data_IF_663059724611
#
_entry.id   IF_663059724611
#
_cell.length_a   1.000
_cell.length_b   1.000
_cell.length_c   1.000
_cell.angle_alpha   90.00
_cell.angle_beta   90.00
_cell.angle_gamma   90.00
#
_symmetry.space_group_name_H-M   'P 1'
#
loop_
_entity.id
_entity.type
_entity.pdbx_description
1 polymer ?
#
# COMPACT_ATOMS: atom_id res chain seq x y z
N UNK A 1 -8.06 6.23 -32.52
CA UNK A 1 -8.18 4.93 -31.66
C UNK A 1 -7.08 5.30 -30.63
N UNK A 2 -7.57 5.31 -29.46
CA UNK A 2 -7.25 5.95 -28.40
C UNK A 2 -6.48 4.42 -27.64
N UNK A 3 -5.41 4.63 -27.40
CA UNK A 3 -3.92 3.36 -27.10
C UNK A 3 -4.08 3.52 -25.93
N UNK A 4 -4.49 2.57 -24.78
CA UNK A 4 -4.26 2.31 -23.15
C UNK A 4 -3.08 2.58 -22.83
N UNK A 5 -3.57 3.60 -22.36
CA UNK A 5 -2.52 4.29 -21.19
C UNK A 5 -2.37 3.39 -20.05
N UNK A 6 -1.18 2.71 -20.10
CA UNK A 6 -0.38 1.89 -18.84
C UNK A 6 -0.27 2.68 -17.53
N UNK A 7 -1.51 2.88 -16.46
CA UNK A 7 -1.33 2.88 -15.40
C UNK A 7 -1.18 1.94 -14.34
N UNK A 8 0.08 2.36 -13.71
CA UNK A 8 0.60 1.17 -13.12
C UNK A 8 -0.27 0.29 -11.64
N UNK A 9 -0.21 -0.59 -11.38
CA UNK A 9 -0.78 -1.11 -10.73
C UNK A 9 -1.30 -0.77 -9.25
N UNK A 10 -2.18 -0.88 -8.47
CA UNK A 10 -2.53 -0.15 -7.40
C UNK A 10 -2.36 -0.78 -6.08
N UNK A 11 -1.79 -0.04 -4.99
CA UNK A 11 -1.85 -0.83 -3.55
C UNK A 11 -3.56 -1.42 -3.42
N UNK A 12 -4.60 -2.24 -3.85
CA UNK A 12 -5.42 -2.85 -3.59
C UNK A 12 -6.40 -2.38 -2.77
N UNK A 13 -7.24 -1.56 -2.51
CA UNK A 13 -8.02 -1.07 -1.30
C UNK A 13 -9.34 -1.74 -0.92
N UNK A 14 -9.66 -2.74 -1.93
CA UNK A 14 -10.81 -3.54 -1.76
C UNK A 14 -10.17 -5.31 -1.50
N UNK A 15 -8.89 -5.51 -1.02
CA UNK A 15 -8.58 -6.14 -0.14
C UNK A 15 -8.11 -5.02 1.40
N UNK A 16 -8.84 -4.18 1.70
CA UNK A 16 -8.47 -3.86 2.77
C UNK A 16 -9.73 -4.54 3.74
N UNK A 17 -9.87 -6.03 3.40
CA UNK A 17 -9.90 -7.05 5.00
C UNK A 17 -8.50 -6.87 5.27
N UNK A 18 -7.88 -5.65 6.25
CA UNK A 18 -7.12 -5.59 7.14
C UNK A 18 -7.26 -7.21 7.83
N UNK A 19 -6.10 -7.79 7.50
CA UNK A 19 -5.72 -8.47 8.65
C UNK A 19 -5.30 -8.23 9.37
N UNK A 20 -6.05 -6.75 9.96
CA UNK A 20 -5.76 -6.60 11.22
C UNK A 20 -6.00 -8.16 12.18
N UNK A 21 -4.68 -8.66 12.11
CA UNK A 21 -4.67 -9.77 13.12
C UNK A 21 -4.92 -8.57 14.13
N UNK A 22 -6.44 -8.34 14.96
CA UNK A 22 -6.70 -8.41 15.86
C UNK A 22 -5.38 -9.82 16.46
N UNK A 23 -4.85 -9.97 17.60
CA UNK A 23 -4.04 -10.24 18.19
C UNK A 23 -4.88 -12.00 18.12
N UNK A 24 -3.71 -12.62 17.45
CA UNK A 24 -4.19 -14.12 17.93
C UNK A 24 -4.76 -14.14 19.02
N UNK A 25 -6.13 -14.48 19.20
CA UNK A 25 -7.02 -14.30 20.69
C UNK A 25 -6.64 -14.80 22.22
N UNK A 26 -5.10 -15.55 21.50
CA UNK A 26 -3.85 -15.98 22.78
C UNK A 26 -2.83 -15.45 22.81
N UNK A 27 -2.91 -14.26 22.83
CA UNK A 27 -1.38 -13.77 22.88
C UNK A 27 -1.57 -12.86 24.05
N UNK A 28 -0.77 -13.59 25.09
CA UNK A 28 -0.43 -12.95 25.96
C UNK A 28 -0.14 -11.15 26.58
N UNK A 29 0.41 -10.66 25.26
CA UNK A 29 0.16 -9.53 25.04
C UNK A 29 -0.69 -8.55 24.98
N UNK A 30 -2.02 -9.27 24.70
CA UNK A 30 -3.26 -8.52 24.21
C UNK A 30 -4.32 -7.52 25.48
N UNK A 31 -4.23 -8.36 26.40
CA UNK A 31 -5.00 -7.86 28.01
C UNK A 31 -3.99 -7.16 28.07
N UNK A 32 -2.92 -6.60 28.28
CA UNK A 32 -1.94 -6.14 28.69
C UNK A 32 -2.11 -4.50 28.09
N UNK A 33 -1.81 -4.68 27.21
CA UNK A 33 -1.51 -3.76 26.18
C UNK A 33 -3.48 -2.77 25.72
N UNK A 34 -4.42 -4.03 25.97
CA UNK A 34 -6.12 -3.30 25.79
C UNK A 34 -6.11 -2.06 27.29
N UNK A 35 -5.34 -2.97 28.18
CA UNK A 35 -6.00 -2.28 29.96
C UNK A 35 -4.81 -0.83 29.66
N UNK A 36 -4.28 -0.85 29.44
CA UNK A 36 -3.00 0.54 29.14
C UNK A 36 -3.87 1.49 28.10
N UNK A 37 -4.35 0.85 26.72
CA UNK A 37 -4.69 1.73 26.34
C UNK A 37 -6.17 2.17 26.45
N UNK A 38 -6.70 1.98 27.10
CA UNK A 38 -7.83 1.88 27.91
C UNK A 38 -8.00 3.10 28.86
N UNK A 39 -6.60 2.76 29.55
CA UNK A 39 -6.46 4.01 31.00
C UNK A 39 -5.56 5.10 30.19
N UNK A 40 -4.90 5.32 28.88
CA UNK A 40 -3.96 6.30 28.00
C UNK A 40 -5.17 7.13 27.48
N UNK A 41 -6.36 6.64 26.91
CA UNK A 41 -7.11 7.41 26.31
C UNK A 41 -8.40 7.67 26.74
N UNK A 42 -8.48 6.75 27.85
CA UNK A 42 -10.20 7.04 27.98
C UNK A 42 -11.43 6.78 27.03
N UNK A 43 -10.85 5.92 25.88
CA UNK A 43 -11.48 5.72 24.43
C UNK A 43 -11.93 4.13 24.47
N UNK A 44 -12.63 3.87 24.06
CA UNK A 44 -12.19 2.20 22.84
C UNK A 44 -11.27 2.52 21.81
N UNK A 45 -10.45 2.19 22.00
CA UNK A 45 -9.52 2.10 21.03
C UNK A 45 -9.13 0.73 20.39
N UNK A 46 -8.84 0.90 18.95
CA UNK A 46 -8.65 -0.55 18.24
C UNK A 46 -7.24 -0.85 18.19
N UNK A 47 -6.76 -1.95 18.43
CA UNK A 47 -5.47 -2.43 18.49
C UNK A 47 -4.87 -3.21 17.31
N UNK A 48 -5.04 -2.27 16.44
CA UNK A 48 -4.16 -3.37 15.48
C UNK A 48 -2.85 -3.98 14.80
N UNK A 49 -2.35 -4.67 14.46
CA UNK A 49 -1.28 -5.23 14.44
C UNK A 49 -0.79 -5.09 12.74
N UNK A 50 0.54 -4.61 12.64
CA UNK A 50 0.73 -4.65 10.93
C UNK A 50 2.24 -5.10 10.65
N UNK A 51 2.25 -6.08 9.68
CA UNK A 51 3.36 -6.44 9.07
C UNK A 51 4.03 -5.44 8.60
N UNK A 52 5.43 -5.66 8.77
CA UNK A 52 6.62 -4.74 8.14
C UNK A 52 6.00 -3.76 7.50
N UNK A 53 6.13 -2.13 7.48
CA UNK A 53 5.55 -1.66 6.48
C UNK A 53 4.29 -0.75 6.90
N UNK A 54 4.03 -0.58 8.17
CA UNK A 54 2.88 0.23 8.69
C UNK A 54 3.19 1.48 8.96
N UNK A 55 4.39 2.18 8.44
CA UNK A 55 4.96 3.50 8.95
C UNK A 55 4.24 4.29 7.62
N UNK A 56 4.13 3.90 6.69
CA UNK A 56 3.49 4.60 5.58
C UNK A 56 1.96 4.70 5.90
N UNK A 57 1.38 3.96 5.76
CA UNK A 57 0.02 4.15 6.59
C UNK A 57 -0.27 4.67 7.64
N UNK A 58 0.15 5.01 8.86
CA UNK A 58 0.04 6.26 9.62
C UNK A 58 0.22 7.22 9.49
N UNK A 59 1.54 7.31 8.68
CA UNK A 59 1.99 8.62 8.01
C UNK A 59 0.75 9.04 7.03
N UNK A 60 -0.10 8.22 5.89
CA UNK A 60 -1.23 8.55 5.26
C UNK A 60 -2.36 9.35 5.70
N UNK A 61 -2.49 8.30 7.09
CA UNK A 61 -4.00 8.77 7.46
C UNK A 61 -3.37 10.25 8.53
N UNK A 62 -2.71 10.06 9.25
CA UNK A 62 -2.73 11.66 9.50
C UNK A 62 -2.41 12.57 8.71
N UNK A 63 -1.83 12.41 7.88
CA UNK A 63 -1.81 13.46 6.59
C UNK A 63 -2.90 13.66 5.75
N UNK A 64 -3.82 12.97 5.63
CA UNK A 64 -5.32 13.05 5.23
C UNK A 64 -5.87 13.49 6.40
N UNK A 65 -5.85 13.00 7.32
CA UNK A 65 -6.40 13.70 8.90
C UNK A 65 -6.37 15.84 8.42
N UNK A 66 -5.24 16.06 8.70
CA UNK A 66 -4.49 17.41 8.85
C UNK A 66 -4.94 18.01 7.49
N UNK A 67 -4.76 17.07 6.35
CA UNK A 67 -5.00 18.11 4.56
C UNK A 67 -6.52 17.87 4.59
N UNK A 68 -7.27 17.07 5.03
CA UNK A 68 -8.55 17.41 4.03
C UNK A 68 -9.66 16.98 5.19
N UNK A 69 -11.03 17.25 4.36
CA UNK A 69 -11.67 17.19 5.72
C UNK A 69 -12.57 15.02 5.40
N UNK A 70 -11.72 14.33 4.74
CA UNK A 70 -12.16 13.07 5.04
C UNK A 70 -11.64 12.61 6.66
N UNK A 71 -12.83 12.02 7.02
CA UNK A 71 -13.24 11.34 8.35
C UNK A 71 -12.22 10.03 7.87
N UNK A 72 -11.24 10.52 8.83
CA UNK A 72 -10.18 9.03 8.78
C UNK A 72 -10.24 8.48 10.70
N UNK A 73 -10.23 7.42 11.21
CA UNK A 73 -9.65 7.09 12.16
C UNK A 73 -8.48 7.95 12.92
N UNK A 74 -8.90 8.78 14.14
CA UNK A 74 -7.76 9.51 14.71
C UNK A 74 -6.52 8.30 15.16
N UNK A 75 -5.05 8.55 15.00
CA UNK A 75 -3.74 7.50 15.14
C UNK A 75 -3.92 8.11 17.06
N UNK A 76 -3.75 7.77 17.89
CA UNK A 76 -3.32 7.69 19.03
C UNK A 76 -2.15 7.45 19.78
N UNK A 77 -1.38 6.22 19.02
CA UNK A 77 -0.25 6.12 19.25
C UNK A 77 0.38 4.71 18.06
N UNK A 78 1.77 4.92 17.84
CA UNK A 78 1.98 3.87 16.96
C UNK A 78 3.28 3.49 17.21
N UNK A 79 3.78 2.37 16.81
CA UNK A 79 5.37 1.71 17.15
C UNK A 79 5.94 1.09 15.53
N UNK A 80 6.99 1.55 15.00
CA UNK A 80 7.08 1.32 13.67
C UNK A 80 8.46 0.36 13.57
N UNK A 81 9.46 0.37 14.80
CA UNK A 81 10.55 -0.21 15.09
C UNK A 81 10.31 -1.19 16.06
N UNK A 82 9.49 -1.90 16.87
CA UNK A 82 9.48 -2.75 17.66
C UNK A 82 9.72 -2.57 18.98
N UNK A 83 10.12 -1.16 18.88
CA UNK A 83 11.49 -1.08 20.47
C UNK A 83 10.55 -1.32 21.90
N UNK A 84 9.02 -1.08 21.84
CA UNK A 84 8.31 -1.26 23.06
C UNK A 84 7.90 -2.86 23.06
N UNK A 85 6.80 -3.28 22.09
CA UNK A 85 5.96 -4.57 22.10
C UNK A 85 6.88 -5.76 21.21
N UNK A 86 8.29 -5.61 20.85
CA UNK A 86 9.02 -6.26 20.24
C UNK A 86 8.22 -6.33 18.54
N UNK A 87 7.16 -5.64 18.36
CA UNK A 87 6.21 -5.46 17.10
C UNK A 87 5.71 -4.46 16.68
N UNK A 88 5.57 -4.27 15.63
CA UNK A 88 5.03 -3.18 14.84
C UNK A 88 3.02 -2.72 15.47
N UNK A 89 3.29 -1.59 15.71
CA UNK A 89 1.39 -1.68 16.24
C UNK A 89 1.22 -0.06 16.06
N UNK A 90 -0.01 -0.07 16.15
CA UNK A 90 -0.89 1.38 15.87
C UNK A 90 -2.58 1.09 16.55
N UNK A 91 -2.55 2.64 17.63
CA UNK A 91 -4.23 2.57 18.34
C UNK A 91 -4.44 3.41 17.46
N UNK A 92 -5.96 3.05 17.25
CA UNK A 92 -6.79 3.86 16.59
C UNK A 92 -8.20 4.16 17.32
N UNK A 93 -8.75 5.16 17.12
CA UNK A 93 -9.91 5.34 17.36
C UNK A 93 -11.10 4.56 16.69
N UNK A 94 -11.81 3.90 17.98
CA UNK A 94 -12.48 2.89 17.73
C UNK A 94 -13.77 3.22 16.65
N UNK A 95 -14.25 2.92 15.55
CA UNK A 95 -15.56 3.74 15.05
C UNK A 95 -16.80 2.61 15.48
N UNK A 96 -17.44 2.78 16.52
CA UNK A 96 -18.58 2.24 17.26
C UNK A 96 -19.76 2.22 15.98
N UNK A 97 -19.56 3.69 15.34
CA UNK A 97 -21.10 3.91 14.90
C UNK A 97 -21.10 3.46 13.55
N UNK A 98 -20.96 2.20 13.19
CA UNK A 98 -20.97 2.41 11.44
C UNK A 98 -20.75 0.83 10.66
N UNK A 99 -21.37 0.61 9.73
CA UNK A 99 -21.14 -0.94 9.18
C UNK A 99 -20.27 -0.96 8.30
N UNK A 100 -20.08 -1.64 7.78
CA UNK A 100 -19.24 -2.09 6.59
C UNK A 100 -20.30 -1.90 5.29
N UNK A 101 -19.66 -0.45 4.78
CA UNK A 101 -20.16 -0.33 3.43
C UNK A 101 -20.69 -1.81 2.38
N UNK A 102 -19.86 -2.66 1.90
CA UNK A 102 -20.40 -4.13 1.64
C UNK A 102 -21.45 -4.28 2.29
N UNK A 103 -21.85 -4.85 3.42
CA UNK A 103 -22.73 -5.17 4.29
C UNK A 103 -24.20 -4.54 4.31
N UNK A 104 -23.88 -3.07 4.19
CA UNK A 104 -24.91 -1.96 4.63
C UNK A 104 -25.68 -1.41 3.08
N UNK A 105 -24.63 -1.27 1.86
CA UNK A 105 -25.09 -1.20 0.66
C UNK A 105 -25.91 -1.92 0.25
N UNK A 106 -26.12 -3.07 0.07
CA UNK A 106 -27.32 -4.32 -0.35
C UNK A 106 -28.83 -3.72 0.36
N UNK A 107 -28.73 -3.44 1.70
CA UNK A 107 -29.80 -2.79 2.35
C UNK A 107 -30.40 -1.59 2.31
N UNK A 108 -29.53 -0.63 1.21
CA UNK A 108 -30.05 0.54 1.19
C UNK A 108 -31.22 0.65 -0.07
N UNK A 109 -32.09 1.74 -0.12
CA UNK A 109 -33.09 1.84 -1.14
C UNK A 109 -32.27 3.00 -2.21
N UNK A 110 -32.57 2.96 -3.42
CA UNK A 110 -32.28 3.31 -4.74
C UNK A 110 -31.23 5.08 -4.14
N UNK A 111 -32.20 5.48 -3.56
CA UNK A 111 -31.71 6.92 -3.00
C UNK A 111 -30.33 6.90 -2.25
N UNK A 112 -30.63 5.75 -1.33
CA UNK A 112 -29.33 5.74 -0.26
C UNK A 112 -27.96 5.04 -1.15
N UNK A 113 -28.51 4.09 -2.07
CA UNK A 113 -27.04 4.37 -3.24
C UNK A 113 -26.63 5.17 -3.63
N UNK A 114 -27.53 5.62 -4.17
CA UNK A 114 -27.18 7.09 -5.10
C UNK A 114 -25.85 8.46 -4.34
N UNK A 115 -26.90 8.04 -2.74
CA UNK A 115 -26.34 9.24 -2.05
C UNK A 115 -24.36 8.38 -1.64
N UNK A 116 -24.62 7.58 -1.51
CA UNK A 116 -23.37 6.67 -1.05
C UNK A 116 -22.91 6.67 -2.00
N UNK A 117 -22.78 6.50 -3.12
CA UNK A 117 -21.84 6.14 -4.84
C UNK A 117 -21.70 7.95 -4.54
N UNK A 118 -22.14 9.03 -4.77
CA UNK A 118 -21.83 10.31 -4.18
C UNK A 118 -20.78 10.99 -3.12
N UNK A 119 -21.43 10.27 -2.17
CA UNK A 119 -20.36 10.58 -0.82
C UNK A 119 -19.15 10.21 -1.00
N UNK A 120 -19.16 8.53 -1.66
CA UNK A 120 -17.54 7.92 -2.11
C UNK A 120 -16.85 8.51 -2.94
N UNK A 121 -17.24 9.13 -4.05
CA UNK A 121 -17.23 9.95 -5.36
C UNK A 121 -16.55 11.13 -4.93
N UNK A 122 -17.02 11.86 -3.99
CA UNK A 122 -16.27 12.94 -2.92
C UNK A 122 -15.49 12.90 -2.46
N UNK A 123 -15.06 11.49 -1.84
CA UNK A 123 -14.04 11.32 -0.22
C UNK A 123 -12.82 11.07 -1.90
N UNK A 124 -13.27 10.04 -3.15
CA UNK A 124 -12.27 9.84 -3.88
C UNK A 124 -11.68 11.63 -4.55
N UNK A 125 -12.84 11.96 -4.59
CA UNK A 125 -12.19 13.21 -5.46
C UNK A 125 -11.48 14.22 -4.95
N UNK A 126 -11.70 13.82 -3.07
CA UNK A 126 -10.70 15.15 -2.03
C UNK A 126 -9.29 14.50 -2.18
N UNK A 127 -9.39 13.29 -2.07
CA UNK A 127 -7.66 12.50 -2.29
C UNK A 127 -7.68 12.58 -3.40
N UNK A 128 -7.65 13.20 -4.86
CA UNK A 128 -7.05 12.76 -5.81
C UNK A 128 -7.46 14.39 -6.15
N UNK A 129 -7.26 15.51 -5.13
CA UNK A 129 -6.84 16.64 -4.62
C UNK A 129 -5.46 16.59 -3.84
N UNK A 130 -5.34 15.83 -3.46
CA UNK A 130 -3.89 15.65 -2.56
C UNK A 130 -2.47 15.40 -3.87
N UNK A 131 -1.64 16.27 -4.20
CA UNK A 131 -1.06 15.99 -4.85
C UNK A 131 0.62 15.83 -4.00
N UNK A 132 1.51 15.20 -4.62
CA UNK A 132 2.50 14.97 -4.92
C UNK A 132 3.34 15.91 -6.19
N UNK A 133 4.69 16.31 -5.53
CA UNK A 133 5.41 16.06 -6.87
C UNK A 133 6.58 15.12 -7.37
N UNK A 134 6.59 14.06 -6.37
CA UNK A 134 7.35 12.93 -6.88
C UNK A 134 6.88 11.76 -6.28
N UNK A 135 6.76 10.46 -7.07
CA UNK A 135 6.42 9.30 -6.44
C UNK A 135 7.14 8.41 -5.70
N UNK A 136 6.63 8.02 -4.41
CA UNK A 136 6.84 7.57 -3.82
C UNK A 136 6.18 7.26 -2.46
N UNK A 137 6.81 7.09 -1.31
CA UNK A 137 5.87 6.74 0.04
C UNK A 137 6.06 7.95 0.63
N UNK A 138 4.84 8.51 1.09
CA UNK A 138 4.52 9.17 2.18
C UNK A 138 5.25 9.18 3.26
N UNK A 139 5.66 10.16 3.71
CA UNK A 139 6.99 10.06 5.06
C UNK A 139 6.60 11.39 6.25
N UNK A 140 6.87 10.67 7.37
CA UNK A 140 6.74 12.31 8.41
C UNK A 140 8.11 12.15 9.18
N UNK A 141 8.90 13.23 9.29
CA UNK A 141 10.08 13.60 9.77
C UNK A 141 9.65 13.76 11.23
N UNK A 142 10.79 13.29 12.08
CA UNK A 142 10.51 13.84 13.27
C UNK A 142 9.82 15.26 13.71
N UNK A 143 10.57 16.04 13.23
CA UNK A 143 9.96 17.40 13.14
C UNK A 143 8.11 17.70 12.44
N UNK A 144 8.03 16.79 12.32
CA UNK A 144 6.32 16.33 11.89
C UNK A 144 5.78 16.83 10.92
N UNK A 145 7.08 17.22 9.83
CA UNK A 145 7.00 17.50 8.26
C UNK A 145 6.53 16.50 7.28
N UNK A 146 5.83 16.42 6.10
CA UNK A 146 6.00 15.38 5.30
C UNK A 146 6.42 15.53 4.21
N UNK A 147 6.86 14.51 3.72
CA UNK A 147 7.98 14.47 2.54
C UNK A 147 7.48 13.09 2.43
N UNK A 148 7.83 12.86 0.56
CA UNK A 148 8.14 11.72 -0.30
C UNK A 148 9.12 11.27 -0.12
N UNK A 149 9.11 10.03 0.60
CA UNK A 149 10.68 9.02 0.40
C UNK A 149 10.84 8.54 -0.72
N UNK A 150 11.62 7.44 -1.07
CA UNK A 150 11.25 6.44 -1.74
C UNK A 150 10.15 5.67 -1.49
N UNK A 151 9.51 4.91 -3.01
CA UNK A 151 8.17 3.63 -3.05
C UNK A 151 8.75 2.54 -1.68
N UNK A 152 7.32 2.55 -0.73
CA UNK A 152 7.15 1.33 -0.20
C UNK A 152 7.65 -0.31 -1.41
N UNK A 153 8.27 -1.18 -0.88
CA UNK A 153 8.37 -2.78 -1.10
C UNK A 153 7.33 -3.14 -1.28
N UNK A 154 6.35 -3.73 -2.49
CA UNK A 154 5.35 -4.71 -2.59
C UNK A 154 5.85 -5.60 -0.99
N UNK A 155 4.23 -5.80 -0.56
CA UNK A 155 4.76 -6.85 0.76
C UNK A 155 5.06 -8.22 0.33
N UNK A 156 4.80 -8.69 -0.84
CA UNK A 156 4.49 -9.87 -0.87
C UNK A 156 5.76 -11.25 -0.65
N UNK A 157 7.23 -10.64 -0.74
CA UNK A 157 8.44 -11.18 0.32
C UNK A 157 8.76 -9.99 0.55
N UNK A 158 8.05 -9.01 1.70
CA UNK A 158 8.96 -8.37 2.29
C UNK A 158 10.12 -8.53 3.37
N UNK A 159 10.40 -9.96 3.90
CA UNK A 159 10.73 -10.41 4.87
C UNK A 159 11.81 -10.64 4.92
N UNK A 160 11.98 -11.25 3.06
CA UNK A 160 12.98 -12.21 2.67
C UNK A 160 13.67 -11.35 1.68
N UNK A 161 12.93 -9.89 1.10
CA UNK A 161 13.23 -8.85 0.34
C UNK A 161 13.79 -7.84 1.27
N UNK A 162 13.83 -7.95 2.49
CA UNK A 162 14.69 -7.12 3.81
C UNK A 162 15.77 -7.34 3.86
N UNK A 163 16.20 -8.49 3.79
CA UNK A 163 17.59 -8.91 3.60
C UNK A 163 18.37 -8.53 2.73
N UNK A 164 17.88 -8.69 1.58
CA UNK A 164 18.35 -7.99 0.50
C UNK A 164 18.57 -7.16 0.31
N UNK A 165 20.27 -6.23 0.01
CA UNK A 165 20.29 -4.98 -0.07
C UNK A 165 20.51 -4.86 -1.93
N UNK A 166 19.49 -5.37 -2.17
CA UNK A 166 19.80 -4.96 -4.00
C UNK A 166 18.62 -4.43 -4.03
N UNK A 167 17.70 -3.21 -3.29
CA UNK A 167 16.65 -2.23 -3.46
C UNK A 167 17.07 -1.04 -3.29
N UNK A 168 18.21 -0.61 -3.48
CA UNK A 168 19.32 0.48 -3.02
C UNK A 168 18.51 1.77 -3.32
N UNK A 169 18.42 1.09 -4.88
CA UNK A 169 17.79 2.32 -6.08
C UNK A 169 16.16 2.61 -6.13
N UNK A 170 15.55 2.07 -5.08
CA UNK A 170 13.94 2.41 -4.62
C UNK A 170 13.81 3.20 -3.14
N UNK A 171 15.04 3.85 -2.62
CA UNK A 171 15.36 4.51 -1.03
C UNK A 171 14.84 5.73 -1.66
N UNK A 172 14.55 6.17 -2.83
CA UNK A 172 14.69 7.75 -3.36
C UNK A 172 13.70 7.75 -3.89
N UNK A 173 12.78 9.08 -3.96
CA UNK A 173 11.49 9.32 -4.69
C UNK A 173 11.80 9.58 -6.28
N UNK A 174 10.84 9.55 -6.72
CA UNK A 174 11.22 9.81 -8.36
C UNK A 174 10.06 10.83 -9.01
N UNK A 175 10.49 11.42 -9.96
CA UNK A 175 10.11 12.91 -10.50
C UNK A 175 9.52 12.31 -11.53
N UNK A 176 8.94 11.03 -12.48
CA UNK A 176 7.65 10.81 -13.49
C UNK A 176 8.40 9.28 -13.18
N UNK A 177 6.94 9.35 -14.00
CA UNK A 177 6.69 7.61 -14.23
C UNK A 177 7.35 6.89 -15.02
N UNK A 178 7.51 7.00 -16.02
CA UNK A 178 8.85 6.50 -16.65
C UNK A 178 10.13 5.87 -15.66
N UNK A 179 11.03 6.79 -14.95
CA UNK A 179 11.98 6.43 -14.19
C UNK A 179 11.63 5.48 -13.03
N UNK A 180 10.66 5.41 -12.43
CA UNK A 180 9.71 4.93 -11.35
C UNK A 180 9.52 2.95 -12.30
N UNK A 181 8.72 3.07 -13.18
CA UNK A 181 8.42 1.85 -13.58
C UNK A 181 9.62 1.29 -13.97
N UNK A 182 10.62 1.65 -14.81
CA UNK A 182 11.73 1.18 -15.34
C UNK A 182 12.69 0.69 -13.51
N UNK A 183 12.77 1.23 -12.87
CA UNK A 183 13.24 0.85 -11.66
C UNK A 183 12.57 0.11 -11.08
N UNK A 184 11.52 -0.45 -11.17
CA UNK A 184 10.66 -1.39 -10.43
C UNK A 184 10.68 -2.67 -11.19
N UNK A 185 11.28 -2.30 -12.59
CA UNK A 185 11.39 -3.65 -13.26
C UNK A 185 12.31 -4.34 -13.17
N UNK A 186 13.51 -3.29 -13.62
CA UNK A 186 14.62 -3.40 -13.42
C UNK A 186 15.19 -4.54 -12.05
N UNK A 187 14.43 -4.34 -11.26
CA UNK A 187 14.32 -4.23 -9.50
C UNK A 187 14.21 -5.79 -9.89
N UNK A 188 12.90 -5.91 -9.97
CA UNK A 188 12.35 -7.34 -10.13
C UNK A 188 12.47 -8.42 -11.38
N UNK A 189 13.80 -7.87 -12.60
CA UNK A 189 14.36 -8.56 -13.38
C UNK A 189 15.59 -8.70 -12.39
N UNK A 190 16.02 -8.32 -11.75
CA UNK A 190 17.28 -8.76 -10.97
C UNK A 190 17.23 -9.91 -9.63
N UNK A 191 16.04 -9.36 -8.82
CA UNK A 191 15.26 -10.65 -7.85
C UNK A 191 14.80 -11.56 -8.62
N UNK A 192 14.37 -12.19 -10.15
CA UNK A 192 14.50 -13.44 -10.51
C UNK A 192 15.75 -13.94 -10.76
N UNK A 193 16.45 -13.30 -11.83
CA UNK A 193 17.63 -13.71 -11.70
C UNK A 193 18.73 -14.40 -10.33
N UNK A 194 18.64 -13.53 -8.98
CA UNK A 194 19.10 -13.61 -8.18
C UNK A 194 18.88 -14.92 -7.18
N UNK A 195 16.97 -14.63 -7.31
CA UNK A 195 16.74 -15.76 -6.53
C UNK A 195 15.56 -16.57 -7.63
N UNK A 196 15.86 -17.56 -8.37
CA UNK A 196 16.06 -18.53 -9.18
C UNK A 196 14.56 -19.66 -8.38
N UNK A 197 15.42 -19.99 -7.57
CA UNK A 197 14.81 -20.84 -6.18
C UNK A 197 12.84 -20.29 -6.02
N UNK A 198 12.79 -18.68 -5.67
CA UNK A 198 11.68 -18.24 -5.47
C UNK A 198 10.47 -18.17 -6.44
N UNK A 199 11.42 -17.99 -7.98
CA UNK A 199 10.57 -18.15 -9.23
C UNK A 199 9.89 -19.44 -8.96
N UNK A 200 10.46 -20.49 -8.56
CA UNK A 200 9.67 -22.01 -8.49
C UNK A 200 8.95 -22.38 -7.50
N UNK A 201 8.56 -21.43 -6.66
CA UNK A 201 7.69 -21.26 -5.61
C UNK A 201 6.01 -20.84 -6.40
N UNK A 202 6.33 -19.85 -6.91
CA UNK A 202 5.56 -19.02 -7.57
C UNK A 202 5.14 -20.07 -9.01
N UNK A 203 5.66 -20.77 -9.21
CA UNK A 203 5.30 -21.60 -10.69
C UNK A 203 4.93 -22.58 -10.65
N UNK A 204 4.00 -23.28 -10.12
CA UNK A 204 2.70 -23.98 -9.89
C UNK A 204 2.34 -24.13 -11.05
N UNK A 205 2.24 -22.68 -11.66
CA UNK A 205 1.44 -22.60 -12.69
C UNK A 205 2.30 -23.46 -14.26
N UNK A 206 3.44 -23.60 -14.17
CA UNK A 206 4.31 -24.03 -15.62
C UNK A 206 4.65 -25.34 -15.65
N UNK A 207 3.82 -26.02 -15.26
CA UNK A 207 3.33 -27.52 -15.80
C UNK A 207 4.65 -28.38 -16.12
N UNK A 208 5.83 -28.38 -15.06
CA UNK A 208 6.78 -29.39 -15.37
C UNK A 208 8.63 -29.08 -15.92
N UNK A 209 8.67 -27.69 -16.29
CA UNK A 209 9.68 -27.14 -16.80
C UNK A 209 10.38 -26.61 -15.70
N UNK A 210 11.73 -26.76 -16.15
CA UNK A 210 12.81 -26.88 -15.71
C UNK A 210 13.08 -25.20 -15.00
N UNK A 211 13.66 -25.41 -13.61
CA UNK A 211 13.47 -23.92 -13.45
C UNK A 211 14.29 -22.91 -13.94
N UNK A 212 15.25 -23.39 -14.40
CA UNK A 212 16.27 -22.16 -15.43
C UNK A 212 15.59 -22.03 -16.48
N UNK A 213 14.68 -22.78 -17.44
CA UNK A 213 13.73 -21.86 -18.59
C UNK A 213 12.42 -21.39 -17.96
N UNK A 214 12.52 -21.85 -16.85
CA UNK A 214 11.15 -20.59 -15.81
C UNK A 214 11.63 -19.22 -15.84
N UNK A 215 12.89 -19.26 -15.19
CA UNK A 215 13.29 -17.94 -14.78
C UNK A 215 14.44 -17.20 -16.23
N UNK A 216 14.68 -18.10 -17.63
CA UNK A 216 14.68 -17.22 -18.81
C UNK A 216 13.86 -16.64 -19.41
N UNK A 217 12.60 -17.41 -19.16
CA UNK A 217 11.09 -17.10 -20.01
C UNK A 217 10.86 -15.52 -18.74
N UNK A 218 10.32 -15.51 -17.95
CA UNK A 218 10.39 -14.72 -17.06
C UNK A 218 11.47 -13.33 -17.53
N UNK A 219 12.46 -13.54 -17.16
CA UNK A 219 13.41 -12.73 -17.68
C UNK A 219 13.78 -11.77 -19.30
N UNK A 220 12.89 -12.72 -19.86
CA UNK A 220 12.59 -12.26 -21.37
C UNK A 220 11.51 -11.14 -21.38
N UNK A 221 9.98 -11.60 -20.83
CA UNK A 221 9.17 -11.11 -20.44
C UNK A 221 9.93 -9.51 -19.96
N UNK A 222 10.02 -9.87 -18.80
CA UNK A 222 10.64 -8.43 -18.45
C UNK A 222 11.01 -7.38 -18.81
N UNK A 223 12.20 -7.88 -19.60
CA UNK A 223 13.19 -7.49 -20.64
C UNK A 223 12.38 -6.31 -21.78
N UNK A 224 11.55 -6.99 -22.28
CA UNK A 224 10.27 -6.71 -23.11
C UNK A 224 9.72 -5.38 -22.87
N UNK A 225 9.20 -5.67 -21.12
CA UNK A 225 8.80 -4.41 -20.73
C UNK A 225 9.49 -3.62 -20.63
N UNK A 226 10.34 -3.80 -19.87
CA UNK A 226 11.14 -2.98 -19.60
C UNK A 226 11.71 -1.99 -20.91
N UNK A 227 11.68 -2.38 -22.20
CA UNK A 227 11.91 -1.48 -23.69
C UNK A 227 10.56 -1.05 -24.11
N UNK A 228 9.69 -1.72 -23.38
CA UNK A 228 7.99 -1.01 -23.99
C UNK A 228 7.69 -0.22 -22.91
N UNK A 229 8.32 0.25 -21.82
CA UNK A 229 7.88 1.21 -20.83
C UNK A 229 8.03 2.32 -21.18
N UNK A 230 9.36 3.16 -21.30
CA UNK A 230 9.24 4.56 -22.14
C UNK A 230 8.44 4.86 -23.60
N UNK A 231 8.23 3.73 -24.21
CA UNK A 231 7.40 4.47 -25.68
C UNK A 231 5.54 3.87 -24.96
N UNK A 232 5.27 3.64 -24.30
CA UNK A 232 4.26 2.90 -24.10
C UNK A 232 3.29 4.19 -22.76
N UNK A 233 4.26 4.71 -22.16
CA UNK A 233 4.16 5.46 -21.00
C UNK A 233 3.92 7.02 -21.40
N UNK A 234 2.85 7.89 -20.89
CA UNK A 234 2.96 9.75 -21.48
C UNK A 234 4.50 10.12 -20.35
N UNK A 235 5.27 11.47 -21.20
CA UNK A 235 6.22 12.20 -20.76
C UNK A 235 5.72 13.07 -20.21
N UNK A 236 4.39 13.73 -20.53
CA UNK A 236 4.05 14.69 -20.27
C UNK A 236 3.73 15.37 -18.96
N UNK A 237 3.27 16.51 -18.62
CA UNK A 237 3.40 17.39 -17.56
C UNK A 237 2.62 16.50 -16.21
N UNK A 238 1.69 15.67 -16.78
CA UNK A 238 0.65 14.54 -16.12
C UNK A 238 0.99 13.17 -15.52
N UNK A 239 2.51 12.70 -16.02
CA UNK A 239 3.64 12.05 -15.79
C UNK A 239 4.06 12.17 -14.70
N UNK A 240 4.36 13.35 -14.30
CA UNK A 240 4.68 13.70 -13.21
C UNK A 240 4.33 14.19 -11.48
N UNK A 241 2.92 13.69 -11.85
CA UNK A 241 1.90 14.38 -10.98
C UNK A 241 1.23 13.07 -10.27
N UNK A 242 1.51 12.75 -9.61
CA UNK A 242 0.45 11.48 -8.72
C UNK A 242 -0.37 12.36 -8.04
N UNK A 243 -1.30 11.44 -7.19
CA UNK A 243 -2.62 11.29 -6.66
C UNK A 243 -1.97 10.44 -5.27
N UNK A 244 -2.62 10.72 -4.08
CA UNK A 244 -2.32 9.95 -2.89
C UNK A 244 -3.65 8.47 -3.03
N UNK A 245 -4.16 8.39 -4.30
CA UNK A 245 -5.54 7.59 -4.63
C UNK A 245 -4.92 7.26 -6.53
N UNK A 246 -5.14 5.92 -6.32
CA UNK A 246 -4.76 5.60 -7.91
C UNK A 246 -6.00 3.96 -7.49
N UNK A 247 -6.79 4.15 -8.93
CA UNK A 247 -7.71 3.33 -9.21
C UNK A 247 -7.90 1.87 -9.84
N UNK A 248 -7.27 0.66 -9.37
CA UNK A 248 -7.52 -0.39 -10.42
C UNK A 248 -9.43 -0.56 -9.84
N UNK A 249 -10.55 -0.69 -10.92
CA UNK A 249 -11.71 -1.31 -10.90
C UNK A 249 -11.39 -2.29 -11.94
N UNK A 250 -10.74 -3.59 -11.14
CA UNK A 250 -10.89 -4.43 -11.61
C UNK A 250 -12.00 -5.79 -10.01
N UNK A 251 -13.15 -4.91 -10.55
CA UNK A 251 -14.11 -6.22 -10.09
C UNK A 251 -13.79 -7.06 -10.93
N UNK A 252 -13.43 -8.53 -10.76
CA UNK A 252 -13.51 -9.58 -11.55
C UNK A 252 -13.83 -10.70 -10.03
#
# INVERSE_FOLDING_TARGET
>A
MATPLYRGSPVNTDELDFPATSLRSNSAVEPRIAVVARALFASECNVSHFANGAWNTVGTMMYVSERSRIPVPKVYAYCTNGNVLSQTYMFLEHVTTGQRMREAFEMLDEEGKARAIREYAGVVHKLSQLRFTRIGSLRRSAEGAYYVGGPSMVRSNHADRVGQRTHSTLERPFSAVVPWLLSMEEDELRFVQGHPERVNEWSNFFGGKALKDVVDDVSLVLRQVIKAIPTACDTGSLSKVLCLWHYDLNCR
#
